data_IF_482378699930
#
_entry.id   IF_482378699930
#
_cell.length_a   1.000
_cell.length_b   1.000
_cell.length_c   1.000
_cell.angle_alpha   90.00
_cell.angle_beta   90.00
_cell.angle_gamma   90.00
#
_symmetry.space_group_name_H-M   'P 1'
#
loop_
_entity.id
_entity.type
_entity.pdbx_description
1 polymer ?
#
# COMPACT_ATOMS: atom_id res chain seq x y z
N UNK A 1 -22.48 -13.87 5.19
CA UNK A 1 -21.43 -15.06 5.71
C UNK A 1 -20.16 -14.14 5.02
N UNK A 2 -19.17 -13.46 5.75
CA UNK A 2 -18.05 -12.53 4.81
C UNK A 2 -17.24 -12.98 6.18
N UNK A 3 -17.03 -13.82 6.42
CA UNK A 3 -15.56 -14.43 7.23
C UNK A 3 -14.54 -15.35 6.75
N UNK A 4 -14.81 -15.71 5.64
CA UNK A 4 -13.34 -16.73 5.03
C UNK A 4 -12.25 -16.20 3.80
N UNK A 5 -12.38 -15.03 3.84
CA UNK A 5 -11.56 -14.97 2.86
C UNK A 5 -10.01 -14.27 2.61
N UNK A 6 -10.24 -14.12 4.30
CA UNK A 6 -8.64 -14.17 5.02
C UNK A 6 -7.86 -15.26 5.35
N UNK A 7 -8.50 -16.01 5.56
CA UNK A 7 -8.03 -17.53 6.47
C UNK A 7 -7.19 -18.29 5.53
N UNK A 8 -6.66 -17.79 4.29
CA UNK A 8 -6.55 -18.68 3.41
C UNK A 8 -4.25 -18.51 3.40
N UNK A 9 -3.52 -19.27 3.78
CA UNK A 9 -2.48 -18.37 3.62
C UNK A 9 -1.97 -18.40 2.52
N UNK A 10 -0.88 -17.63 1.85
CA UNK A 10 -0.69 -17.44 0.45
C UNK A 10 -1.80 -17.21 -0.05
N UNK A 11 -2.37 -15.85 0.26
CA UNK A 11 -3.14 -14.96 -0.38
C UNK A 11 -2.37 -14.23 -1.00
N UNK A 12 -1.94 -13.22 -1.02
CA UNK A 12 -0.46 -12.34 -1.48
C UNK A 12 0.30 -12.64 -2.73
N UNK A 13 -0.31 -12.35 -3.57
CA UNK A 13 0.86 -12.90 -4.53
C UNK A 13 2.20 -11.69 -5.01
N UNK A 14 1.94 -10.56 -4.54
CA UNK A 14 2.87 -9.86 -5.00
C UNK A 14 3.12 -8.97 -3.61
N UNK A 15 4.24 -8.56 -3.00
CA UNK A 15 4.74 -7.47 -2.19
C UNK A 15 5.48 -6.43 -2.59
N UNK A 16 5.05 -4.86 -2.90
CA UNK A 16 5.92 -4.20 -3.48
C UNK A 16 6.35 -3.30 -2.08
N UNK A 17 7.44 -2.86 -1.51
CA UNK A 17 7.97 -2.40 -0.79
C UNK A 17 8.81 -1.35 -1.36
N UNK A 18 7.83 0.17 -0.84
CA UNK A 18 8.43 1.57 -1.46
C UNK A 18 10.01 1.76 -1.13
N UNK A 19 10.48 1.47 0.07
CA UNK A 19 11.81 1.88 0.53
C UNK A 19 11.68 1.64 1.92
N UNK A 20 12.66 2.24 2.34
CA UNK A 20 13.28 2.78 3.71
C UNK A 20 12.78 1.46 4.97
N UNK A 21 13.65 0.48 4.69
CA UNK A 21 13.66 -1.37 5.45
C UNK A 21 14.72 -0.77 6.03
N UNK A 22 14.68 -0.38 7.33
CA UNK A 22 15.22 -0.54 8.77
C UNK A 22 16.71 -1.79 8.65
N UNK A 23 15.89 -2.97 8.16
CA UNK A 23 16.82 -4.06 8.94
C UNK A 23 16.03 -5.59 7.68
N UNK A 24 17.53 -6.75 7.99
CA UNK A 24 17.27 -7.67 7.17
C UNK A 24 15.67 -8.85 7.76
N UNK A 25 15.92 -8.58 9.03
CA UNK A 25 14.27 -9.06 9.74
C UNK A 25 13.13 -8.61 9.47
N UNK A 26 12.95 -7.40 8.99
CA UNK A 26 11.97 -6.93 8.45
C UNK A 26 11.55 -7.48 6.54
N UNK A 27 12.94 -7.62 6.06
CA UNK A 27 13.04 -7.96 4.61
C UNK A 27 12.19 -9.73 4.87
N UNK A 28 12.92 -10.21 5.69
CA UNK A 28 12.44 -11.54 5.97
C UNK A 28 10.58 -11.70 5.91
N UNK A 29 10.75 -10.95 7.14
CA UNK A 29 8.81 -11.00 7.31
C UNK A 29 7.97 -10.77 5.87
N UNK A 30 8.75 -9.69 5.29
CA UNK A 30 7.64 -9.93 3.83
C UNK A 30 7.71 -10.76 3.19
N UNK A 31 9.24 -11.18 3.25
CA UNK A 31 9.38 -12.64 2.47
C UNK A 31 8.42 -13.83 2.77
N UNK A 32 8.04 -13.72 4.44
CA UNK A 32 7.38 -14.94 4.88
C UNK A 32 6.22 -14.27 4.19
N UNK A 33 5.18 -13.60 3.93
CA UNK A 33 3.86 -12.55 3.65
C UNK A 33 3.70 -13.21 2.07
N UNK A 34 4.68 -13.29 1.33
CA UNK A 34 4.51 -13.45 -0.42
C UNK A 34 5.71 -14.21 -1.14
N UNK A 35 5.60 -15.02 -2.13
CA UNK A 35 6.41 -15.41 -2.94
C UNK A 35 7.50 -14.09 -3.51
N UNK A 36 6.89 -13.48 -3.89
CA UNK A 36 7.69 -12.32 -5.00
C UNK A 36 6.93 -10.87 -4.05
N UNK A 37 8.99 -10.54 -3.38
CA UNK A 37 8.82 -9.35 -2.89
C UNK A 37 9.77 -8.40 -3.43
N UNK A 38 9.21 -7.24 -3.93
CA UNK A 38 10.50 -6.24 -5.01
C UNK A 38 9.94 -5.00 -3.99
N UNK A 39 11.50 -4.56 -3.64
CA UNK A 39 11.69 -4.04 -2.57
C UNK A 39 12.65 -2.32 -3.70
N UNK A 40 12.38 -1.32 -3.16
CA UNK A 40 12.84 -0.35 -3.82
C UNK A 40 14.03 0.26 -2.67
N UNK A 41 14.90 0.62 -3.24
CA UNK A 41 16.34 1.72 -2.48
C UNK A 41 15.10 3.01 -1.94
N UNK A 42 15.29 3.50 -0.56
CA UNK A 42 14.65 4.60 -0.06
C UNK A 42 15.68 5.49 0.28
N UNK A 43 15.06 6.71 0.30
CA UNK A 43 15.69 8.14 0.54
C UNK A 43 14.81 8.63 1.18
N UNK A 44 13.95 8.73 2.35
CA UNK A 44 12.69 9.14 3.02
C UNK A 44 11.56 9.50 2.04
N UNK A 45 10.41 8.66 2.56
CA UNK A 45 9.33 8.74 1.89
C UNK A 45 8.71 10.12 2.06
N UNK A 46 8.19 10.35 0.92
CA UNK A 46 7.27 12.14 0.65
C UNK A 46 5.87 11.59 1.39
N UNK A 47 5.16 11.90 2.32
CA UNK A 47 3.97 11.93 2.44
C UNK A 47 3.04 12.36 1.29
N UNK A 48 2.37 12.13 0.80
CA UNK A 48 0.74 12.12 0.61
C UNK A 48 0.48 10.36 0.23
N UNK A 49 -0.57 9.87 0.75
CA UNK A 49 -1.36 9.14 0.57
C UNK A 49 -2.25 9.39 -0.91
N UNK A 50 -1.77 9.67 -1.80
CA UNK A 50 -2.40 9.94 -3.01
C UNK A 50 -3.05 9.09 -3.44
N UNK A 51 -4.32 8.72 -3.68
CA UNK A 51 -5.10 7.52 -4.38
C UNK A 51 -5.90 8.03 -5.43
N UNK A 52 -4.73 9.14 -6.37
CA UNK A 52 -5.31 9.89 -7.12
C UNK A 52 -5.21 9.63 -8.52
N UNK A 53 -6.25 9.22 -8.98
CA UNK A 53 -6.14 9.61 -11.08
C UNK A 53 -6.06 10.83 -11.56
N UNK A 54 -4.56 11.12 -11.92
CA UNK A 54 -4.06 12.24 -12.09
C UNK A 54 -4.56 12.44 -14.01
N UNK A 55 -5.25 12.69 -14.58
CA UNK A 55 -5.47 12.92 -15.98
C UNK A 55 -4.59 14.16 -16.74
N UNK A 56 -3.66 13.77 -17.38
CA UNK A 56 -2.54 14.75 -18.19
C UNK A 56 -2.57 14.51 -19.61
N UNK A 57 -3.95 14.91 -20.55
CA UNK A 57 -3.68 14.40 -21.78
C UNK A 57 -4.46 12.77 -21.75
N UNK A 58 -4.66 12.26 -22.75
CA UNK A 58 -5.28 10.60 -23.04
C UNK A 58 -4.39 9.72 -22.55
N UNK A 59 -3.81 9.99 -21.00
CA UNK A 59 -3.11 9.34 -20.66
C UNK A 59 -3.61 9.05 -19.17
N UNK A 60 -4.76 8.47 -18.57
CA UNK A 60 -4.90 8.59 -17.15
C UNK A 60 -3.70 7.28 -16.93
N UNK A 61 -3.68 8.34 -16.05
CA UNK A 61 -2.35 7.42 -14.67
C UNK A 61 -3.14 7.34 -13.37
N UNK A 62 -2.65 6.54 -12.48
CA UNK A 62 -3.13 6.13 -11.68
C UNK A 62 -1.70 6.08 -10.20
N UNK A 63 -1.62 7.41 -9.17
CA UNK A 63 -1.02 7.30 -8.64
C UNK A 63 -1.03 6.88 -7.43
N UNK A 64 -0.30 5.69 -6.36
CA UNK A 64 -0.65 5.53 -5.03
C UNK A 64 0.42 5.58 -4.56
N UNK A 65 0.38 5.84 -3.19
CA UNK A 65 1.48 5.85 -2.14
C UNK A 65 0.89 5.26 -0.67
N UNK A 66 1.84 4.18 -0.35
CA UNK A 66 1.19 3.54 0.72
C UNK A 66 0.70 4.02 2.28
N UNK A 67 2.05 5.22 2.43
CA UNK A 67 2.11 5.75 3.73
C UNK A 67 3.00 4.90 4.01
N UNK A 68 3.79 4.87 5.08
CA UNK A 68 4.69 4.49 6.33
C UNK A 68 4.07 3.70 7.08
N UNK A 69 4.25 2.25 7.24
CA UNK A 69 3.61 1.35 7.93
C UNK A 69 3.83 1.47 9.43
N UNK A 70 5.01 1.89 9.77
CA UNK A 70 5.32 2.25 11.08
C UNK A 70 5.01 3.83 12.08
N UNK A 71 4.11 4.38 10.83
CA UNK A 71 4.14 6.29 11.38
C UNK A 71 5.55 6.79 11.17
N UNK A 72 6.77 6.76 10.37
CA UNK A 72 8.03 7.22 11.05
C UNK A 72 7.65 8.64 10.60
N UNK A 73 8.98 9.15 11.48
CA UNK A 73 8.77 10.70 11.36
C UNK A 73 8.95 11.04 10.32
N UNK A 74 8.36 12.37 9.57
CA UNK A 74 8.41 13.20 8.32
C UNK A 74 9.00 14.76 9.01
N UNK A 75 9.70 15.06 8.20
CA UNK A 75 10.01 16.11 8.55
C UNK A 75 9.32 17.43 7.44
N UNK A 76 8.21 16.97 6.66
CA UNK A 76 6.85 17.57 5.79
C UNK A 76 6.02 18.09 6.81
N UNK A 77 5.66 16.64 7.84
CA UNK A 77 4.18 16.75 8.65
C UNK A 77 4.80 15.92 9.93
N UNK A 78 4.00 16.44 11.39
CA UNK A 78 3.94 16.42 12.18
C UNK A 78 3.06 14.92 12.28
N UNK A 79 2.27 14.87 11.38
CA UNK A 79 0.66 13.48 11.70
C UNK A 79 0.94 12.98 11.05
N UNK A 80 1.83 12.05 11.28
CA UNK A 80 2.20 10.89 10.28
C UNK A 80 1.42 9.79 10.88
N UNK A 81 0.11 8.93 10.28
CA UNK A 81 -0.41 7.95 10.54
C UNK A 81 0.09 6.70 10.11
N UNK A 82 0.44 5.82 10.61
CA UNK A 82 0.42 4.47 10.27
C UNK A 82 -0.43 4.10 9.34
N UNK A 83 0.70 3.15 8.17
CA UNK A 83 -0.74 2.78 7.08
C UNK A 83 0.15 2.28 6.11
N UNK A 84 -0.73 1.22 5.36
CA UNK A 84 0.05 -0.07 4.48
C UNK A 84 -1.75 0.31 3.38
N UNK A 85 -1.46 -0.34 1.98
CA UNK A 85 -1.92 -0.41 0.95
C UNK A 85 -2.71 -1.78 0.60
N UNK A 86 -3.56 -2.47 0.32
CA UNK A 86 -4.04 -3.69 0.06
C UNK A 86 -4.51 -3.59 -1.48
N UNK A 87 -4.09 -4.00 -2.59
CA UNK A 87 -4.58 -3.99 -4.10
C UNK A 87 -5.05 -5.18 -4.51
N UNK A 88 -6.10 -5.22 -4.89
CA UNK A 88 -6.64 -6.40 -5.91
C UNK A 88 -6.94 -6.16 -7.38
N UNK A 89 -6.66 -6.68 -8.00
CA UNK A 89 -6.55 -6.67 -9.73
C UNK A 89 -7.02 -7.82 -10.41
N UNK A 90 -8.25 -7.27 -10.77
CA UNK A 90 -9.23 -8.09 -11.65
C UNK A 90 -9.29 -7.76 -13.32
N UNK A 91 -8.25 -8.14 -14.29
CA UNK A 91 -8.61 -7.26 -15.31
C UNK A 91 -7.80 -6.12 -15.32
N UNK A 92 -8.76 -5.51 -16.14
CA UNK A 92 -8.62 -3.72 -16.24
C UNK A 92 -8.98 -3.00 -14.77
N UNK A 93 -9.82 -3.51 -13.87
CA UNK A 93 -10.31 -2.71 -12.49
C UNK A 93 -9.35 -3.35 -11.74
N UNK A 94 -9.13 -2.03 -10.67
CA UNK A 94 -8.04 -2.48 -9.48
C UNK A 94 -8.91 -1.69 -8.39
N UNK A 95 -8.69 -2.52 -7.26
CA UNK A 95 -9.60 -2.17 -5.96
C UNK A 95 -8.08 -1.84 -4.85
N UNK A 96 -8.03 -0.76 -4.18
CA UNK A 96 -7.50 -0.48 -3.28
C UNK A 96 -7.58 -0.44 -1.92
N UNK A 97 -7.60 -1.19 -0.79
CA UNK A 97 -7.98 -0.43 0.33
C UNK A 97 -6.68 0.17 1.28
N UNK A 98 -7.09 1.24 1.70
CA UNK A 98 -6.01 1.83 2.83
C UNK A 98 -6.44 1.36 3.86
N UNK A 99 -5.07 0.97 4.85
CA UNK A 99 -5.40 0.89 6.23
C UNK A 99 -5.17 1.90 6.66
N UNK A 100 -5.31 2.70 7.98
CA UNK A 100 -4.46 3.64 8.49
C UNK A 100 -4.79 3.19 10.06
N UNK A 101 -3.84 3.63 11.31
CA UNK A 101 -3.84 3.54 12.46
C UNK A 101 -4.14 4.42 13.15
N UNK A 102 -5.28 4.86 13.43
CA UNK A 102 -5.83 5.88 14.22
C UNK A 102 -5.83 5.66 15.49
N UNK A 103 -5.05 6.24 16.77
CA UNK A 103 -4.88 5.79 18.43
C UNK A 103 -4.81 4.47 18.19
N UNK A 104 -6.11 3.99 18.40
CA UNK A 104 -6.02 2.28 18.78
C UNK A 104 -6.48 1.44 17.86
N UNK A 105 -7.51 2.55 16.60
CA UNK A 105 -8.66 2.33 15.76
C UNK A 105 -7.60 1.97 14.30
N UNK A 106 -8.19 0.49 13.30
CA UNK A 106 -7.85 0.61 12.30
C UNK A 106 -8.92 1.41 11.79
N UNK A 107 -8.93 2.13 10.87
CA UNK A 107 -10.02 3.16 9.65
C UNK A 107 -9.27 2.21 8.32
N UNK A 108 -10.27 1.71 7.32
CA UNK A 108 -10.29 1.30 5.97
C UNK A 108 -10.83 2.35 4.98
N UNK A 109 -9.86 2.35 4.28
CA UNK A 109 -10.26 3.73 2.90
C UNK A 109 -10.78 2.55 2.08
N UNK A 110 -11.55 2.70 1.03
CA UNK A 110 -11.48 1.93 -0.14
C UNK A 110 -11.42 2.74 -1.44
N UNK A 111 -10.91 2.49 -2.38
CA UNK A 111 -10.97 3.06 -3.97
C UNK A 111 -10.92 2.09 -5.02
N UNK A 112 -11.68 2.57 -5.91
CA UNK A 112 -11.85 1.76 -7.31
C UNK A 112 -11.26 1.99 -8.38
N UNK A 113 -10.48 2.00 -9.35
CA UNK A 113 -10.00 2.23 -10.82
C UNK A 113 -10.23 1.41 -11.37
N UNK A 114 -10.51 2.10 -13.05
CA UNK A 114 -10.72 0.65 -14.22
C UNK A 114 -10.18 1.15 -15.46
N UNK A 115 -9.34 0.94 -15.93
CA UNK A 115 -8.79 1.14 -16.89
C UNK A 115 -10.00 1.04 -18.42
N UNK A 116 -10.28 1.98 -18.83
CA UNK A 116 -11.12 2.27 -20.08
C UNK A 116 -10.17 1.64 -21.13
N UNK A 117 -10.35 0.87 -22.11
CA UNK A 117 -9.72 -0.08 -23.14
C UNK A 117 -10.02 0.38 -24.77
#
# INVERSE_FOLDING_TARGET
>A
MAGAIWQVPNKIQHVLCTGNLVTKEQFDELRNLAPNVHVVAGDCDQVRVCTAAEERGSNRRWFVSPGSITGAFSSVTSDVVPSFMLMALQGAKVVAFVYELKGDNVVVSKSEFTKET
#
